data_IF_913566212085
#
_entry.id   IF_913566212085
#
_cell.length_a   1.000
_cell.length_b   1.000
_cell.length_c   1.000
_cell.angle_alpha   90.00
_cell.angle_beta   90.00
_cell.angle_gamma   90.00
#
_symmetry.space_group_name_H-M   'P 1'
#
loop_
_entity.id
_entity.type
_entity.pdbx_description
1 polymer ?
#
# COMPACT_ATOMS: atom_id res chain seq x y z
N UNK A 1 -31.85 -10.07 -0.12
CA UNK A 1 -31.93 -9.39 1.06
C UNK A 1 -30.88 -8.04 1.16
N UNK A 2 -29.48 -8.77 0.41
CA UNK A 2 -28.31 -8.36 0.19
C UNK A 2 -28.45 -6.64 -1.11
N UNK A 3 -28.95 -7.04 -1.93
CA UNK A 3 -28.86 -5.65 -3.04
C UNK A 3 -29.87 -4.65 -2.70
N UNK A 4 -31.03 -4.26 -2.29
CA UNK A 4 -31.74 -3.40 -1.58
C UNK A 4 -30.73 -2.57 -0.61
N UNK A 5 -30.09 -2.80 -0.02
CA UNK A 5 -29.65 -2.43 1.41
C UNK A 5 -27.88 -1.69 0.69
N UNK A 6 -27.89 -2.48 -0.45
CA UNK A 6 -26.15 -1.73 -1.27
C UNK A 6 -26.38 -0.66 -1.74
N UNK A 7 -28.17 -0.99 -2.49
CA UNK A 7 -28.59 0.24 -3.21
C UNK A 7 -28.59 1.21 -2.12
N UNK A 8 -29.27 1.00 -0.98
CA UNK A 8 -29.47 1.98 0.10
C UNK A 8 -28.27 2.96 0.44
N UNK A 9 -27.30 1.87 0.77
CA UNK A 9 -25.96 2.62 1.49
C UNK A 9 -25.07 3.59 0.06
N UNK A 10 -25.60 3.13 -1.13
CA UNK A 10 -24.56 4.07 -2.32
C UNK A 10 -25.33 5.49 -2.02
N UNK A 11 -26.68 5.47 -2.10
CA UNK A 11 -27.84 6.61 -1.96
C UNK A 11 -26.92 7.71 -0.83
N UNK A 12 -26.85 6.72 0.49
CA UNK A 12 -26.28 7.26 1.78
C UNK A 12 -24.88 8.32 1.05
N UNK A 13 -24.32 7.46 0.76
CA UNK A 13 -22.76 7.49 0.38
C UNK A 13 -22.73 8.70 -0.85
N UNK A 14 -23.66 9.02 -1.58
CA UNK A 14 -24.13 9.97 -2.63
C UNK A 14 -24.06 11.27 -2.10
N UNK A 15 -25.43 10.96 -1.12
CA UNK A 15 -26.05 11.85 -0.17
C UNK A 15 -24.94 13.17 0.75
N UNK A 16 -24.12 11.90 0.95
CA UNK A 16 -23.09 12.42 2.10
C UNK A 16 -22.25 12.83 1.47
N UNK A 17 -21.82 12.58 -0.04
CA UNK A 17 -20.25 13.22 -0.68
C UNK A 17 -21.44 14.66 -0.91
N UNK A 18 -21.93 15.05 -1.29
CA UNK A 18 -23.03 15.93 -2.37
C UNK A 18 -23.05 17.32 -0.99
N UNK A 19 -23.72 16.78 0.36
CA UNK A 19 -23.71 17.62 0.91
C UNK A 19 -22.73 18.23 2.13
N UNK A 20 -21.41 17.43 1.95
CA UNK A 20 -20.20 17.82 2.90
C UNK A 20 -18.82 18.06 1.93
N UNK A 21 -19.04 17.87 0.33
CA UNK A 21 -18.15 17.70 -1.08
C UNK A 21 -19.45 18.89 -2.01
N UNK A 22 -19.99 19.91 -1.73
CA UNK A 22 -21.02 20.33 -2.29
C UNK A 22 -20.61 20.37 -3.92
N UNK A 23 -18.63 20.54 -4.31
CA UNK A 23 -18.29 21.58 -5.61
C UNK A 23 -18.45 19.93 -6.09
N UNK A 24 -18.22 18.94 -5.46
CA UNK A 24 -17.39 17.65 -6.33
C UNK A 24 -18.84 17.26 -7.60
N UNK A 25 -17.48 16.92 -8.76
CA UNK A 25 -18.01 16.16 -9.94
C UNK A 25 -17.80 14.77 -9.80
N UNK A 26 -19.25 13.97 -10.07
CA UNK A 26 -18.92 12.70 -10.22
C UNK A 26 -18.59 12.14 -11.43
N UNK A 27 -17.22 11.35 -11.44
CA UNK A 27 -16.47 10.96 -12.46
C UNK A 27 -16.90 9.21 -13.08
N UNK A 28 -17.51 8.58 -11.89
CA UNK A 28 -17.58 6.96 -12.10
C UNK A 28 -18.75 6.59 -10.95
N UNK A 29 -19.55 6.10 -10.85
CA UNK A 29 -20.65 5.27 -10.37
C UNK A 29 -21.80 5.67 -10.39
N UNK A 30 -22.58 4.77 -10.15
CA UNK A 30 -24.36 5.18 -10.42
C UNK A 30 -24.89 4.68 -8.71
N UNK A 31 -25.82 5.71 -8.84
CA UNK A 31 -26.83 5.21 -7.77
C UNK A 31 -27.83 3.73 -7.84
N UNK A 32 -27.96 3.41 -9.06
CA UNK A 32 -29.03 2.28 -9.55
C UNK A 32 -28.54 0.72 -9.58
N UNK A 33 -27.75 0.30 -10.41
CA UNK A 33 -26.93 -0.43 -10.94
C UNK A 33 -25.26 -1.22 -10.38
N UNK A 34 -25.31 -2.05 -9.73
CA UNK A 34 -23.96 -2.19 -9.61
C UNK A 34 -22.76 -2.03 -10.08
N UNK A 35 -21.67 -1.36 -10.18
CA UNK A 35 -20.54 -0.59 -10.74
C UNK A 35 -19.57 -1.43 -10.60
N UNK A 36 -19.60 -2.32 -11.74
CA UNK A 36 -18.33 -2.66 -12.11
C UNK A 36 -16.87 -2.30 -11.89
N UNK A 37 -16.32 -2.74 -11.42
CA UNK A 37 -15.80 -3.81 -10.68
C UNK A 37 -16.37 -3.26 -9.14
N UNK A 38 -16.96 -3.93 -8.58
CA UNK A 38 -17.84 -3.92 -7.18
C UNK A 38 -16.73 -3.49 -6.11
N UNK A 39 -15.80 -3.06 -6.45
CA UNK A 39 -14.82 -2.74 -5.47
C UNK A 39 -14.80 -1.08 -4.80
N UNK A 40 -15.08 -0.67 -5.62
CA UNK A 40 -15.00 1.01 -5.55
C UNK A 40 -16.95 1.43 -6.18
N UNK A 41 -17.57 2.29 -5.16
CA UNK A 41 -18.84 2.46 -5.23
C UNK A 41 -18.86 4.06 -6.54
N UNK A 42 -17.95 4.82 -5.96
CA UNK A 42 -17.86 5.96 -6.68
C UNK A 42 -16.90 6.84 -6.75
N UNK A 43 -16.49 7.60 -7.73
CA UNK A 43 -15.14 8.59 -8.14
C UNK A 43 -15.36 9.82 -8.06
N UNK A 44 -14.99 10.82 -7.47
CA UNK A 44 -15.39 12.06 -7.69
C UNK A 44 -14.47 12.73 -7.47
N UNK A 45 -14.27 14.02 -8.55
CA UNK A 45 -13.43 14.89 -8.39
C UNK A 45 -14.10 16.30 -7.97
N UNK A 46 -12.90 16.60 -6.94
CA UNK A 46 -13.31 18.29 -6.08
C UNK A 46 -12.41 19.15 -6.25
N UNK A 47 -12.27 20.06 -6.24
CA UNK A 47 -11.50 21.43 -5.77
C UNK A 47 -10.43 20.83 -4.71
N UNK A 48 -9.47 21.49 -4.62
CA UNK A 48 -8.65 21.46 -3.41
C UNK A 48 -7.77 22.18 -3.19
N UNK A 49 -6.68 22.84 -2.14
CA UNK A 49 -6.05 23.50 -1.93
C UNK A 49 -4.76 22.93 -2.66
N UNK A 50 -4.18 23.64 -3.49
CA UNK A 50 -3.04 22.74 -4.90
C UNK A 50 -3.58 22.29 -6.52
N UNK A 51 -4.94 22.56 -6.59
CA UNK A 51 -5.56 21.55 -7.86
C UNK A 51 -6.77 20.83 -7.46
N UNK A 52 -6.83 20.59 -8.61
CA UNK A 52 -8.04 19.31 -8.73
C UNK A 52 -7.50 18.09 -7.58
N UNK A 53 -8.69 17.46 -6.65
CA UNK A 53 -8.25 16.13 -6.38
C UNK A 53 -9.39 15.19 -6.35
N UNK A 54 -9.08 13.92 -6.34
CA UNK A 54 -10.08 12.72 -6.59
C UNK A 54 -10.49 12.25 -4.78
N UNK A 55 -11.55 12.00 -4.52
CA UNK A 55 -12.38 11.19 -3.52
C UNK A 55 -12.88 9.84 -4.07
N UNK A 56 -12.57 8.89 -3.41
CA UNK A 56 -12.96 7.06 -3.79
C UNK A 56 -13.74 6.71 -2.76
N UNK A 57 -14.80 6.35 -3.11
CA UNK A 57 -16.00 6.15 -2.53
C UNK A 57 -16.15 4.78 -2.07
N UNK A 58 -15.90 3.94 -0.84
CA UNK A 58 -16.77 2.66 -1.19
C UNK A 58 -17.82 2.44 -0.01
N UNK A 59 -18.70 2.72 -0.29
CA UNK A 59 -20.39 2.69 0.46
C UNK A 59 -20.29 0.83 1.11
N UNK A 60 -21.27 0.72 2.32
CA UNK A 60 -20.91 -0.43 3.07
C UNK A 60 -22.75 -0.33 3.20
N UNK A 61 -23.18 -1.73 2.95
CA UNK A 61 -24.64 -1.95 4.07
C UNK A 61 -24.14 -2.82 5.10
N UNK A 62 -25.29 -2.19 6.21
CA UNK A 62 -24.79 -3.20 7.47
C UNK A 62 -23.53 -2.59 8.33
N UNK A 63 -23.18 -3.95 9.32
CA UNK A 63 -21.86 -3.02 10.13
C UNK A 63 -20.64 -3.46 9.59
N UNK A 64 -19.75 -2.68 9.67
CA UNK A 64 -18.31 -2.37 9.62
C UNK A 64 -17.29 -3.52 9.90
N UNK A 65 -17.63 -4.49 9.30
CA UNK A 65 -16.79 -5.90 8.89
C UNK A 65 -15.66 -5.05 8.14
N UNK A 66 -14.66 -4.66 7.86
CA UNK A 66 -13.83 -3.91 6.86
C UNK A 66 -13.90 -4.79 5.46
N UNK A 67 -14.36 -4.38 4.43
CA UNK A 67 -14.04 -5.50 2.74
C UNK A 67 -12.78 -5.88 2.88
N UNK A 68 -12.63 -7.01 3.11
CA UNK A 68 -11.58 -8.30 2.97
C UNK A 68 -11.27 -8.57 1.75
N UNK A 69 -10.33 -8.55 0.98
CA UNK A 69 -9.94 -8.99 -0.51
C UNK A 69 -9.15 -9.97 -0.45
N UNK A 70 -9.16 -11.21 -1.44
CA UNK A 70 -8.17 -12.16 -1.43
C UNK A 70 -7.63 -12.03 -3.00
N UNK A 71 -6.32 -11.16 -2.83
CA UNK A 71 -5.52 -11.21 -4.15
C UNK A 71 -5.22 -12.56 -4.72
N UNK A 72 -5.17 -12.41 -6.48
CA UNK A 72 -5.02 -13.41 -6.90
C UNK A 72 -3.57 -14.64 -6.55
N UNK A 73 -3.06 -13.75 -5.83
CA UNK A 73 -1.50 -14.45 -4.84
C UNK A 73 -1.69 -14.72 -3.29
N UNK A 74 -2.94 -14.93 -3.28
CA UNK A 74 -3.34 -15.21 -1.71
C UNK A 74 -3.44 -14.50 -0.75
N UNK A 75 -2.78 -13.13 -0.75
CA UNK A 75 -2.41 -12.45 -0.05
C UNK A 75 -4.02 -11.95 0.41
N UNK A 76 -4.70 -11.26 1.74
CA UNK A 76 -6.02 -10.73 2.19
C UNK A 76 -5.06 -9.54 2.49
N UNK A 77 -6.15 -8.66 1.50
CA UNK A 77 -5.75 -6.83 1.56
C UNK A 77 -7.32 -6.40 2.75
N UNK A 78 -6.97 -5.47 2.99
CA UNK A 78 -8.39 -5.00 3.91
C UNK A 78 -8.68 -3.12 3.54
N UNK A 79 -9.88 -3.18 3.27
CA UNK A 79 -10.18 -1.51 3.55
C UNK A 79 -9.09 -0.96 3.68
N UNK A 80 -9.14 0.45 3.14
CA UNK A 80 -8.47 1.99 4.04
C UNK A 80 -6.92 1.52 3.13
N UNK A 81 -6.53 0.51 2.75
CA UNK A 81 -4.91 0.29 2.26
C UNK A 81 -5.02 0.58 0.87
N UNK A 82 -3.40 0.94 0.49
CA UNK A 82 -3.10 1.83 -0.51
C UNK A 82 -3.30 -0.08 -1.86
N UNK A 83 -2.80 -1.12 -1.25
CA UNK A 83 -2.71 -2.15 -1.76
C UNK A 83 -4.35 -2.75 -1.90
N UNK A 84 -5.26 -2.46 -1.04
CA UNK A 84 -6.67 -2.45 -1.66
C UNK A 84 -7.05 -1.70 -2.73
N UNK A 85 -6.82 -0.25 -2.89
CA UNK A 85 -6.84 0.07 -3.97
C UNK A 85 -6.34 0.32 -5.24
N UNK A 86 -5.24 -0.59 -4.84
CA UNK A 86 -4.42 -1.20 -6.55
C UNK A 86 -5.00 -2.05 -6.93
N UNK A 87 -5.64 -2.91 -6.05
CA UNK A 87 -6.29 -3.80 -6.71
C UNK A 87 -7.95 -3.88 -7.32
N UNK A 88 -7.97 -2.52 -6.68
CA UNK A 88 -9.72 -1.57 -7.13
C UNK A 88 -9.75 -0.96 -8.39
N UNK A 89 -7.90 -0.15 -8.70
CA UNK A 89 -7.08 0.44 -10.04
C UNK A 89 -6.98 -0.59 -10.64
N UNK A 90 -6.30 -1.89 -10.47
CA UNK A 90 -6.45 -3.12 -11.69
C UNK A 90 -7.71 -3.51 -12.01
N UNK A 91 -8.70 -3.80 -11.19
CA UNK A 91 -9.75 -4.42 -11.38
C UNK A 91 -10.58 -3.09 -12.57
N UNK A 92 -10.48 -1.80 -12.04
CA UNK A 92 -11.02 -1.08 -13.48
C UNK A 92 -9.85 -1.17 -14.41
N UNK A 93 -8.75 -1.07 -14.69
CA UNK A 93 -8.12 -1.57 -16.39
C UNK A 93 -9.24 -2.86 -16.79
N UNK A 94 -9.16 -3.60 -15.91
CA UNK A 94 -10.21 -4.92 -16.58
C UNK A 94 -11.17 -4.60 -17.22
N UNK A 95 -12.23 -3.96 -16.81
CA UNK A 95 -13.13 -3.44 -17.38
C UNK A 95 -13.15 -2.00 -17.71
N UNK A 96 -11.91 -1.58 -18.85
CA UNK A 96 -11.66 -0.48 -20.03
C UNK A 96 -11.43 0.59 -19.12
N UNK A 97 -12.01 0.63 -17.68
CA UNK A 97 -11.42 1.97 -17.26
C UNK A 97 -9.78 2.49 -17.06
N UNK A 98 -9.13 2.59 -18.35
CA UNK A 98 -8.03 2.71 -18.13
C UNK A 98 -7.38 4.34 -17.36
N UNK A 99 -8.24 5.13 -18.38
CA UNK A 99 -7.58 6.95 -17.83
C UNK A 99 -8.29 7.24 -16.38
N UNK A 100 -9.31 6.90 -15.36
CA UNK A 100 -9.52 6.69 -14.52
C UNK A 100 -8.82 5.79 -13.42
N UNK A 101 -8.42 4.76 -13.91
CA UNK A 101 -7.34 3.86 -13.07
C UNK A 101 -6.26 4.78 -12.76
N UNK A 102 -5.65 5.03 -14.22
CA UNK A 102 -4.43 6.23 -14.13
C UNK A 102 -4.51 6.88 -13.18
N UNK A 103 -5.69 8.10 -13.04
CA UNK A 103 -5.97 8.95 -12.55
C UNK A 103 -5.82 8.67 -10.96
N UNK A 104 -6.95 7.53 -10.50
CA UNK A 104 -6.57 7.21 -9.28
C UNK A 104 -5.06 7.16 -8.48
N UNK A 105 -4.67 6.22 -9.48
CA UNK A 105 -3.22 6.21 -9.01
C UNK A 105 -2.29 7.33 -8.95
N UNK A 106 -2.34 7.81 -10.07
CA UNK A 106 -1.55 9.20 -10.12
C UNK A 106 -1.87 10.29 -8.57
N UNK A 107 -2.79 10.55 -8.71
CA UNK A 107 -3.42 10.97 -7.53
C UNK A 107 -3.05 10.07 -5.60
N UNK A 108 -3.47 8.98 -5.94
CA UNK A 108 -2.58 7.98 -4.70
C UNK A 108 -1.61 8.10 -4.32
N UNK A 109 -0.30 8.34 -5.39
CA UNK A 109 0.89 8.92 -4.87
C UNK A 109 1.06 10.09 -4.69
N UNK A 110 0.29 11.16 -5.75
CA UNK A 110 0.55 12.62 -4.97
C UNK A 110 0.09 12.75 -4.04
N UNK A 111 -0.37 11.86 -3.06
CA UNK A 111 -0.83 12.62 -1.76
C UNK A 111 -2.39 13.00 -1.33
N UNK A 112 -3.06 13.45 -3.16
CA UNK A 112 -3.85 13.98 -3.39
C UNK A 112 -5.43 13.46 -3.30
N UNK A 113 -5.25 11.55 -3.07
CA UNK A 113 -6.13 10.91 -3.12
C UNK A 113 -6.82 11.20 -1.88
N UNK A 114 -8.15 11.07 -1.38
CA UNK A 114 -9.29 11.03 -0.05
C UNK A 114 -9.94 9.63 -0.58
N UNK A 115 -9.73 8.46 0.41
CA UNK A 115 -10.49 7.41 0.58
C UNK A 115 -11.46 7.35 1.71
N UNK A 116 -12.44 6.99 1.44
CA UNK A 116 -13.63 7.13 2.32
C UNK A 116 -14.79 6.03 2.58
N UNK A 117 -14.79 5.23 3.62
CA UNK A 117 -15.96 4.30 3.42
C UNK A 117 -17.12 5.17 4.44
N UNK A 118 -18.28 4.98 3.54
CA UNK A 118 -19.20 5.05 3.79
C UNK A 118 -20.22 4.00 4.45
N UNK A 119 -20.82 3.89 5.72
CA UNK A 119 -21.64 2.66 6.32
C UNK A 119 -22.76 3.42 6.43
N UNK A 120 -23.65 2.63 5.52
CA UNK A 120 -25.32 3.04 6.27
C UNK A 120 -25.94 1.97 6.83
N UNK A 121 -26.07 2.30 8.60
CA UNK A 121 -27.23 1.55 9.18
C UNK A 121 -28.44 1.16 9.02
N UNK A 122 -28.88 0.20 8.39
CA UNK A 122 -30.07 0.36 7.46
C UNK A 122 -31.28 -0.68 8.57
N UNK A 123 -32.02 -0.54 9.45
CA UNK A 123 -33.13 -1.45 10.27
C UNK A 123 -34.40 -1.10 9.37
N UNK A 124 -35.33 -2.23 9.19
CA UNK A 124 -36.78 -2.82 9.01
C UNK A 124 -37.25 -2.82 10.07
N UNK A 125 -38.35 -2.01 9.90
CA UNK A 125 -39.36 -1.14 10.94
C UNK A 125 -40.82 -1.49 9.83
N UNK A 126 -41.59 -2.39 10.34
CA UNK A 126 -42.97 -3.03 9.32
C UNK A 126 -43.09 -3.07 8.51
N UNK A 127 -41.65 -3.82 7.77
CA UNK A 127 -41.33 -4.13 5.88
C UNK A 127 -40.88 -3.23 5.62
N UNK A 128 -40.55 -1.93 6.41
CA UNK A 128 -39.96 -0.48 5.68
C UNK A 128 -38.45 -0.53 6.19
N UNK A 129 -37.30 -0.52 5.28
CA UNK A 129 -36.37 -0.05 5.37
C UNK A 129 -36.04 1.44 5.94
N UNK A 130 -35.31 1.84 6.90
CA UNK A 130 -35.40 2.96 7.14
C UNK A 130 -33.37 2.87 7.44
N UNK A 131 -32.92 4.01 7.12
CA UNK A 131 -31.17 4.59 7.63
C UNK A 131 -31.50 5.33 8.92
N UNK A 132 -30.68 4.83 10.08
CA UNK A 132 -30.74 5.02 11.06
C UNK A 132 -29.68 5.76 11.42
N UNK A 133 -28.64 5.84 10.29
CA UNK A 133 -27.27 6.36 10.35
C UNK A 133 -26.22 6.19 9.48
N UNK A 134 -25.90 7.00 9.41
CA UNK A 134 -24.56 7.27 8.30
C UNK A 134 -23.40 7.64 8.69
N UNK A 135 -22.85 6.50 8.77
CA UNK A 135 -21.04 6.82 9.26
C UNK A 135 -20.20 6.71 8.39
N UNK A 136 -19.50 7.79 8.28
CA UNK A 136 -17.95 8.35 7.44
C UNK A 136 -16.69 8.14 8.21
N UNK A 137 -15.91 7.01 7.38
CA UNK A 137 -14.59 6.77 7.75
C UNK A 137 -13.47 7.66 6.87
N UNK A 138 -12.77 8.21 6.89
CA UNK A 138 -11.70 8.54 6.25
C UNK A 138 -10.22 7.64 6.24
N UNK A 139 -9.75 6.99 5.72
CA UNK A 139 -8.73 6.58 5.71
C UNK A 139 -7.36 7.48 5.37
N UNK A 140 -6.12 7.20 6.25
CA UNK A 140 -4.97 7.70 6.07
C UNK A 140 -3.99 7.00 5.16
N UNK A 141 -4.13 7.33 3.97
CA UNK A 141 -3.29 6.60 2.60
C UNK A 141 -1.93 7.30 1.89
N UNK A 142 -1.70 8.33 2.72
CA UNK A 142 -0.43 8.81 2.47
C UNK A 142 0.85 8.55 2.98
N UNK A 143 1.85 8.86 2.31
CA UNK A 143 3.17 8.20 2.16
C UNK A 143 3.88 9.13 3.73
N UNK A 144 3.59 9.74 4.09
CA UNK A 144 3.77 10.22 5.02
C UNK A 144 3.12 9.24 6.97
N UNK A 145 1.90 9.04 6.62
CA UNK A 145 1.57 7.79 7.26
C UNK A 145 2.29 6.57 7.50
N UNK A 146 2.24 5.89 6.11
CA UNK A 146 3.13 5.11 5.85
C UNK A 146 4.68 4.81 6.25
N UNK A 147 4.92 6.22 5.78
CA UNK A 147 6.64 6.37 6.43
C UNK A 147 7.21 6.15 7.35
N UNK A 148 6.20 7.16 8.78
CA UNK A 148 6.03 6.64 10.21
C UNK A 148 5.53 5.39 10.67
N UNK A 149 4.70 4.40 9.89
CA UNK A 149 4.73 3.28 9.93
C UNK A 149 6.07 2.48 10.09
N UNK A 150 6.23 2.98 8.98
CA UNK A 150 7.23 1.74 8.35
C UNK A 150 8.77 1.85 9.36
N UNK A 151 9.22 3.25 9.63
CA UNK A 151 9.93 3.67 10.71
C UNK A 151 9.58 3.33 11.98
N UNK A 152 8.48 3.27 12.41
CA UNK A 152 8.50 2.54 13.67
C UNK A 152 8.68 1.29 13.99
N UNK A 153 7.86 0.29 12.76
CA UNK A 153 8.50 -0.94 12.87
C UNK A 153 9.96 -1.40 12.27
N UNK A 154 10.46 -0.38 11.57
CA UNK A 154 11.84 -0.40 11.29
C UNK A 154 13.00 -0.29 12.60
N UNK A 155 12.43 0.51 14.10
CA UNK A 155 13.14 1.27 14.41
C UNK A 155 13.09 0.13 16.12
N UNK A 156 11.76 -0.76 15.93
CA UNK A 156 11.31 -1.55 17.13
C UNK A 156 11.94 -3.12 16.83
N UNK A 157 12.59 -3.23 15.26
CA UNK A 157 12.90 -4.15 14.62
C UNK A 157 11.58 -5.24 14.56
N UNK A 158 10.77 -4.82 14.47
CA UNK A 158 9.56 -6.20 14.31
C UNK A 158 9.35 -6.35 12.63
N UNK A 159 10.02 -7.47 12.20
CA UNK A 159 9.92 -8.15 10.81
C UNK A 159 8.25 -8.37 9.98
N UNK A 160 7.53 -8.70 11.01
CA UNK A 160 6.06 -8.74 10.56
C UNK A 160 5.22 -7.72 10.47
N UNK A 161 5.52 -6.85 11.11
CA UNK A 161 5.19 -5.11 10.68
C UNK A 161 5.40 -4.86 9.36
N UNK A 162 6.98 -4.64 9.44
CA UNK A 162 7.46 -4.89 8.12
C UNK A 162 7.13 -5.24 6.82
N UNK A 163 6.86 -6.27 6.79
CA UNK A 163 6.36 -7.42 5.66
C UNK A 163 4.80 -7.02 5.17
N UNK A 164 3.53 -6.49 6.42
CA UNK A 164 2.85 -6.43 6.65
C UNK A 164 2.64 -4.74 5.88
N UNK A 165 3.33 -4.01 5.94
CA UNK A 165 3.53 -2.66 5.49
C UNK A 165 4.27 -2.35 4.55
N UNK A 166 4.73 -3.04 3.67
CA UNK A 166 5.82 -3.50 2.51
C UNK A 166 4.80 -3.67 1.55
N UNK A 167 4.26 -2.33 1.00
CA UNK A 167 3.71 -2.64 -0.50
C UNK A 167 4.52 -1.30 -1.35
N UNK A 168 4.24 -1.16 -2.25
CA UNK A 168 4.82 -0.36 -3.66
C UNK A 168 4.45 1.13 -3.15
N UNK A 169 5.01 2.05 -2.84
CA UNK A 169 5.23 3.24 -2.99
C UNK A 169 6.16 4.11 -3.80
N UNK A 170 5.92 5.38 -3.53
CA UNK A 170 6.67 6.32 -4.75
C UNK A 170 8.27 7.06 -4.49
N UNK A 171 8.74 7.65 -5.09
CA UNK A 171 10.17 7.61 -5.27
C UNK A 171 10.73 8.62 -4.10
N UNK A 172 9.57 9.35 -3.27
CA UNK A 172 9.73 10.17 -2.41
C UNK A 172 9.43 9.77 -1.00
N UNK A 173 9.25 8.26 -0.85
CA UNK A 173 8.76 8.11 -0.03
C UNK A 173 10.14 6.87 0.35
N UNK A 174 10.46 6.21 -0.69
CA UNK A 174 11.76 5.67 -1.22
C UNK A 174 12.97 6.18 -0.56
N UNK A 175 12.93 7.99 -0.87
CA UNK A 175 14.24 8.50 -0.91
C UNK A 175 14.29 9.08 1.10
N UNK A 176 12.74 8.99 1.30
CA UNK A 176 12.70 9.52 2.85
C UNK A 176 13.08 8.30 3.53
N UNK A 177 12.67 7.08 3.17
CA UNK A 177 12.85 5.60 3.81
C UNK A 177 14.71 5.95 3.51
N UNK A 178 15.09 5.86 2.54
CA UNK A 178 17.05 5.63 2.43
C UNK A 178 17.64 7.26 3.65
N UNK A 179 17.18 7.93 3.53
CA UNK A 179 17.69 9.06 3.99
C UNK A 179 17.84 8.95 5.69
N UNK A 180 16.89 8.25 6.21
CA UNK A 180 16.81 7.80 7.25
C UNK A 180 17.90 6.74 7.66
N UNK A 181 18.82 5.85 6.78
CA UNK A 181 19.34 4.73 6.98
C UNK A 181 20.68 5.07 7.79
N UNK A 182 21.08 6.52 7.73
CA UNK A 182 22.99 7.09 8.55
C UNK A 182 21.92 7.13 10.22
N UNK A 183 20.80 7.21 10.50
CA UNK A 183 20.67 7.93 11.74
C UNK A 183 20.06 6.36 12.35
N UNK A 184 20.04 4.92 11.91
CA UNK A 184 19.27 3.95 12.30
C UNK A 184 21.32 3.48 13.50
N UNK A 185 20.73 3.53 14.54
CA UNK A 185 21.66 3.13 15.60
C UNK A 185 21.72 1.64 15.53
N UNK A 186 21.27 0.52 15.13
CA UNK A 186 21.52 -1.05 15.12
C UNK A 186 21.59 -1.67 13.87
N UNK A 187 22.45 -2.59 13.81
CA UNK A 187 22.20 -3.11 12.48
C UNK A 187 21.16 -3.44 12.07
N UNK A 188 20.35 -4.52 13.31
CA UNK A 188 18.79 -5.28 13.24
C UNK A 188 17.81 -4.11 12.44
N UNK A 189 18.02 -2.71 12.59
CA UNK A 189 17.62 -1.52 12.06
C UNK A 189 17.82 -1.19 10.67
N UNK A 190 19.15 -1.40 10.56
CA UNK A 190 19.39 -1.41 9.45
C UNK A 190 19.23 -2.66 7.78
N UNK A 191 19.09 -3.67 8.68
CA UNK A 191 18.46 -5.03 7.55
C UNK A 191 17.10 -4.62 7.27
N UNK A 192 16.43 -4.37 8.67
CA UNK A 192 15.31 -3.87 8.11
C UNK A 192 14.70 -2.98 7.42
N UNK A 193 15.62 -2.17 7.77
CA UNK A 193 15.51 -0.81 6.26
C UNK A 193 15.74 -1.23 4.60
N UNK A 194 16.69 -1.97 5.07
CA UNK A 194 17.03 -2.41 3.68
C UNK A 194 15.56 -3.50 2.80
N UNK A 195 15.15 -4.74 3.95
CA UNK A 195 14.10 -5.64 4.11
C UNK A 195 12.76 -4.64 3.38
N UNK A 196 12.89 -3.96 3.80
CA UNK A 196 11.05 -2.47 3.46
C UNK A 196 11.17 -2.01 2.10
N UNK A 197 13.11 -1.46 1.54
CA UNK A 197 12.88 -1.40 -0.08
C UNK A 197 13.25 -2.30 -0.92
N UNK A 198 13.20 -3.31 -0.08
CA UNK A 198 13.31 -4.52 -1.22
C UNK A 198 11.94 -4.31 -2.30
N UNK A 199 12.79 -5.14 -3.54
CA UNK A 199 11.76 -5.10 -4.95
C UNK A 199 12.43 -3.26 -5.30
N UNK A 200 13.08 -2.63 -4.82
CA UNK A 200 13.60 -1.26 -5.66
C UNK A 200 14.86 -1.61 -6.21
N UNK A 201 15.00 -0.60 -7.14
CA UNK A 201 15.95 -0.47 -8.40
C UNK A 201 16.89 0.80 -8.14
N UNK A 202 17.85 1.04 -8.65
CA UNK A 202 18.57 1.78 -9.09
C UNK A 202 19.01 3.02 -8.22
N UNK A 203 19.70 4.72 -8.85
CA UNK A 203 20.96 4.90 -7.86
C UNK A 203 20.33 5.66 -6.56
N UNK A 204 18.75 5.41 -5.77
CA UNK A 204 18.45 5.73 -4.91
C UNK A 204 18.63 4.71 -3.84
N UNK A 205 18.43 3.78 -4.39
CA UNK A 205 18.87 2.41 -3.04
C UNK A 205 20.44 1.66 -2.83
N UNK A 206 20.89 2.68 -4.44
CA UNK A 206 22.31 1.82 -3.80
C UNK A 206 23.51 2.13 -3.37
N UNK A 207 22.73 3.24 -2.55
CA UNK A 207 23.92 3.45 -1.39
C UNK A 207 23.70 2.50 -0.02
N UNK A 208 22.75 2.56 0.13
CA UNK A 208 21.75 1.66 1.27
C UNK A 208 21.92 0.04 1.23
N UNK A 209 21.85 -0.28 -0.05
CA UNK A 209 22.37 -1.70 -0.51
C UNK A 209 24.02 -2.10 -0.62
N UNK A 210 24.49 -0.81 -0.44
CA UNK A 210 26.47 -1.26 -0.77
C UNK A 210 26.28 -1.07 0.81
N UNK A 211 26.31 -0.33 1.51
CA UNK A 211 26.74 0.19 3.04
C UNK A 211 25.81 -1.46 3.86
N UNK A 212 24.94 -2.12 3.76
CA UNK A 212 24.68 -3.24 4.48
C UNK A 212 25.92 -4.59 4.08
N UNK A 213 26.33 -4.56 2.85
CA UNK A 213 26.97 -5.63 2.22
C UNK A 213 28.64 -5.08 3.34
N UNK A 214 28.98 -4.38 3.72
CA UNK A 214 30.65 -3.83 4.75
C UNK A 214 30.60 -4.40 5.99
N UNK A 215 29.25 -4.62 6.36
CA UNK A 215 29.14 -4.80 8.12
C UNK A 215 28.97 -6.85 8.11
N UNK A 216 30.18 -6.99 9.26
CA UNK A 216 30.24 -8.14 8.92
C UNK A 216 29.21 -9.25 9.52
N UNK A 217 29.55 -10.34 9.57
CA UNK A 217 28.67 -11.61 9.43
C UNK A 217 28.34 -11.98 10.74
N UNK A 218 28.75 -11.56 12.01
CA UNK A 218 28.89 -11.71 13.04
C UNK A 218 27.88 -10.51 13.95
N UNK A 219 28.18 -9.71 13.51
CA UNK A 219 27.30 -8.29 14.46
C UNK A 219 25.96 -8.51 14.84
N UNK A 220 25.12 -9.31 14.45
CA UNK A 220 23.66 -9.87 15.27
C UNK A 220 23.78 -11.04 15.90
N UNK A 221 24.84 -11.62 15.85
CA UNK A 221 25.03 -13.04 16.81
C UNK A 221 24.53 -14.18 16.31
N UNK A 222 24.70 -15.07 17.01
CA UNK A 222 23.94 -16.52 15.99
C UNK A 222 22.51 -16.51 15.62
N UNK A 223 21.71 -15.48 16.40
CA UNK A 223 20.32 -15.53 16.18
C UNK A 223 19.95 -14.62 15.03
N UNK A 224 20.80 -14.12 14.07
CA UNK A 224 20.25 -13.02 13.42
C UNK A 224 20.78 -13.29 12.11
N UNK A 225 21.35 -15.00 11.94
CA UNK A 225 22.60 -15.40 10.80
C UNK A 225 21.59 -15.31 9.79
N UNK A 226 20.29 -15.72 9.80
CA UNK A 226 19.13 -15.70 8.63
C UNK A 226 18.73 -14.80 8.22
N UNK A 227 18.82 -13.53 9.06
CA UNK A 227 18.50 -12.19 8.67
C UNK A 227 20.10 -11.00 7.94
N UNK A 228 20.88 -11.89 8.25
CA UNK A 228 22.12 -11.42 7.63
C UNK A 228 22.26 -11.96 6.05
N UNK A 229 22.00 -13.48 5.87
CA UNK A 229 21.95 -14.07 4.57
C UNK A 229 20.73 -13.76 3.73
N UNK A 230 19.31 -13.55 4.27
CA UNK A 230 18.49 -12.45 3.42
C UNK A 230 18.91 -11.06 2.94
N UNK A 231 19.48 -10.53 3.84
CA UNK A 231 19.31 -9.10 4.08
C UNK A 231 20.75 -8.69 2.56
N UNK A 232 21.31 -9.87 2.70
CA UNK A 232 22.65 -9.50 1.35
C UNK A 232 21.91 -10.14 0.49
N UNK A 233 21.08 -11.62 -0.20
CA UNK A 233 20.40 -11.69 -1.24
C UNK A 233 19.61 -10.26 -1.93
N UNK A 234 19.41 -9.75 -0.49
CA UNK A 234 18.18 -8.71 -1.17
C UNK A 234 19.18 -7.38 -2.16
N UNK A 235 20.21 -7.26 -1.08
CA UNK A 235 21.25 -6.05 -1.89
C UNK A 235 21.98 -6.34 -3.08
N UNK A 236 22.52 -7.66 -3.04
CA UNK A 236 23.06 -8.34 -4.20
C UNK A 236 22.05 -8.27 -5.30
N UNK A 237 20.94 -8.87 -5.47
CA UNK A 237 19.80 -8.38 -6.24
C UNK A 237 19.66 -7.46 -6.75
N UNK A 238 19.73 -6.22 -5.39
CA UNK A 238 19.04 -4.52 -6.22
C UNK A 238 20.39 -3.90 -6.52
N UNK A 239 21.79 -4.69 -6.19
CA UNK A 239 22.69 -4.07 -7.04
C UNK A 239 22.91 -4.62 -8.79
N UNK A 240 22.77 -5.75 -8.81
CA UNK A 240 22.76 -6.20 -9.95
C UNK A 240 21.58 -5.79 -11.05
N UNK A 241 22.08 -5.54 -12.41
CA UNK A 241 20.44 -4.97 -13.33
C UNK A 241 19.21 -5.84 -13.27
N UNK A 242 18.44 -5.54 -13.19
CA UNK A 242 17.06 -6.39 -13.72
C UNK A 242 17.08 -7.62 -12.82
N UNK A 243 17.19 -7.36 -11.36
CA UNK A 243 16.97 -8.21 -10.27
C UNK A 243 15.82 -9.76 -10.77
N UNK A 244 16.45 -10.86 -10.13
CA UNK A 244 15.16 -11.36 -10.40
C UNK A 244 15.02 -12.90 -9.12
N UNK A 245 14.06 -13.10 -9.06
CA UNK A 245 13.18 -14.52 -8.33
C UNK A 245 14.89 -15.50 -7.86
N UNK A 246 14.75 -15.76 -8.95
CA UNK A 246 16.55 -16.76 -9.23
C UNK A 246 17.28 -16.41 -8.44
N UNK A 247 17.71 -15.01 -9.23
CA UNK A 247 19.40 -14.25 -8.52
C UNK A 247 18.85 -14.14 -6.71
N UNK A 248 18.09 -14.03 -6.67
CA UNK A 248 17.42 -14.03 -4.78
C UNK A 248 17.83 -15.03 -4.46
N UNK A 249 17.15 -16.28 -4.51
CA UNK A 249 16.88 -17.84 -4.38
C UNK A 249 18.55 -17.76 -4.03
N UNK A 250 19.35 -17.73 -5.22
CA UNK A 250 20.92 -18.01 -5.43
C UNK A 250 21.59 -17.61 -4.24
N UNK A 251 21.60 -16.30 -4.20
CA UNK A 251 22.08 -15.44 -3.09
C UNK A 251 21.81 -15.75 -1.45
N UNK A 252 20.48 -16.20 -1.57
CA UNK A 252 20.02 -16.66 -0.28
C UNK A 252 20.20 -18.04 0.33
N UNK A 253 20.47 -19.26 -1.32
CA UNK A 253 20.41 -20.37 -0.90
C UNK A 253 22.08 -20.69 -0.69
N UNK A 254 22.90 -20.37 -1.47
CA UNK A 254 24.48 -20.68 -1.52
C UNK A 254 24.97 -19.35 -1.00
N UNK A 255 25.76 -19.58 0.25
CA UNK A 255 26.54 -18.43 0.68
C UNK A 255 28.13 -18.60 0.01
N UNK A 256 28.40 -19.40 -0.50
CA UNK A 256 29.75 -19.42 -1.76
C UNK A 256 29.25 -18.29 -2.87
N UNK A 257 28.47 -18.65 -3.44
CA UNK A 257 27.91 -17.18 -4.53
C UNK A 257 27.38 -16.06 -3.79
N UNK A 258 27.15 -15.89 -2.85
CA UNK A 258 27.15 -14.73 -2.30
C UNK A 258 28.31 -13.89 -2.03
N UNK A 259 29.07 -14.68 -1.19
CA UNK A 259 30.30 -14.42 -0.84
C UNK A 259 31.29 -13.80 -1.95
N UNK A 260 31.19 -14.82 -3.22
CA UNK A 260 31.63 -14.13 -4.67
C UNK A 260 31.23 -12.87 -4.72
N UNK A 261 29.85 -12.48 -5.01
CA UNK A 261 29.13 -11.46 -5.45
C UNK A 261 29.52 -10.26 -4.74
N UNK A 262 30.08 -10.27 -3.25
CA UNK A 262 29.89 -9.19 -2.60
C UNK A 262 31.92 -8.86 -2.61
N UNK A 263 32.54 -10.24 -2.86
CA UNK A 263 34.08 -9.67 -3.30
C UNK A 263 34.22 -9.04 -4.31
N UNK A 264 33.15 -9.41 -5.62
CA UNK A 264 33.48 -8.99 -6.71
C UNK A 264 33.06 -7.17 -6.40
N UNK A 265 32.02 -6.98 -5.47
CA UNK A 265 31.16 -5.68 -5.39
C UNK A 265 32.32 -4.77 -4.99
N UNK A 266 33.07 -5.42 -4.18
CA UNK A 266 34.01 -4.45 -3.26
C UNK A 266 35.33 -4.18 -4.26
N UNK A 267 35.69 -5.12 -5.32
CA UNK A 267 36.49 -4.80 -6.29
C UNK A 267 36.33 -3.81 -7.35
N UNK A 268 35.25 -3.33 -7.67
CA UNK A 268 35.09 -2.10 -8.61
C UNK A 268 34.81 -2.69 -9.97
#
# INVERSE_FOLDING_TARGET
MWEADRTIARLCATSYVQQVFPEAVRLWGTDGDPTEPDELDAVWRMPGDGGERLLVVTALAGEYELPRRRLPYGTTVVGGTRDYLRYAVERLREHGRNDLAGAIEQEMYADRLWYFELAAVVTVVNGEHRVEDVRARQYDISDASLLRALLMAIRASDRDAIEKLRQPFGEDLLKALVDTYPSLDTWPQRAHLVRAVSGHHGPVVTPVMAAILDIPDDVGGSGDADMAREVRAIALNALEAGGSAERFMRYYEDDEAAAAAIARYRAG
#
